data_IF_319796229873
#
_entry.id   IF_319796229873
#
_cell.length_a   1.000
_cell.length_b   1.000
_cell.length_c   1.000
_cell.angle_alpha   90.00
_cell.angle_beta   90.00
_cell.angle_gamma   90.00
#
_symmetry.space_group_name_H-M   'P 1'
#
loop_
_entity.id
_entity.type
_entity.pdbx_description
1 polymer ?
#
# COMPACT_ATOMS: atom_id res chain seq x y z
N UNK A 1 -44.57 -22.85 33.71
CA UNK A 1 -43.38 -22.25 33.62
C UNK A 1 -42.88 -22.90 32.19
N UNK A 2 -42.24 -21.54 30.90
CA UNK A 2 -41.90 -22.19 30.10
C UNK A 2 -41.08 -21.14 29.80
N UNK A 3 -40.06 -21.60 29.50
CA UNK A 3 -38.32 -21.22 29.39
C UNK A 3 -38.41 -20.91 27.46
N UNK A 4 -38.80 -20.14 27.35
CA UNK A 4 -38.47 -19.94 25.77
C UNK A 4 -36.65 -18.86 25.79
N UNK A 5 -36.36 -20.19 25.08
CA UNK A 5 -34.53 -19.96 24.59
C UNK A 5 -34.41 -18.73 23.62
N UNK A 6 -34.48 -18.14 23.63
CA UNK A 6 -33.93 -16.96 22.76
C UNK A 6 -32.80 -17.56 21.78
N UNK A 7 -32.45 -18.38 21.15
CA UNK A 7 -31.18 -18.50 19.61
C UNK A 7 -31.33 -17.43 19.51
N UNK A 8 -29.54 -16.53 20.33
CA UNK A 8 -29.07 -15.43 19.97
C UNK A 8 -28.58 -15.84 18.48
N UNK A 9 -29.05 -15.83 17.18
CA UNK A 9 -28.08 -15.82 16.20
C UNK A 9 -27.49 -14.84 15.77
N UNK A 10 -26.10 -14.29 16.51
CA UNK A 10 -25.71 -13.83 15.93
C UNK A 10 -24.92 -13.34 14.69
N UNK A 11 -25.60 -12.30 14.34
CA UNK A 11 -25.68 -11.81 12.50
C UNK A 11 -24.29 -11.39 12.31
N UNK A 12 -23.34 -12.55 11.98
CA UNK A 12 -22.21 -12.62 11.36
C UNK A 12 -22.74 -12.13 10.06
N UNK A 13 -22.20 -10.61 9.69
CA UNK A 13 -22.28 -9.77 8.84
C UNK A 13 -20.88 -10.62 7.81
N UNK A 14 -21.85 -11.19 6.63
CA UNK A 14 -21.04 -11.37 5.65
C UNK A 14 -20.45 -10.34 5.24
N UNK A 15 -19.05 -10.67 5.22
CA UNK A 15 -17.99 -9.71 4.75
C UNK A 15 -18.64 -9.99 3.18
N UNK A 16 -19.24 -9.12 2.52
CA UNK A 16 -19.31 -8.91 0.70
C UNK A 16 -18.02 -9.16 0.13
N UNK A 17 -17.48 -10.72 -0.61
CA UNK A 17 -16.77 -11.38 -1.00
C UNK A 17 -16.40 -10.27 -2.14
N UNK A 18 -15.22 -9.04 -2.09
CA UNK A 18 -15.20 -8.09 -2.96
C UNK A 18 -14.40 -8.75 -4.13
N UNK A 19 -14.76 -8.23 -5.32
CA UNK A 19 -14.01 -8.52 -6.70
C UNK A 19 -12.79 -8.03 -6.80
N UNK A 20 -11.51 -8.50 -6.54
CA UNK A 20 -10.19 -8.09 -7.02
C UNK A 20 -10.08 -8.14 -8.09
N UNK A 21 -9.35 -7.16 -8.94
CA UNK A 21 -8.39 -7.50 -10.14
C UNK A 21 -7.05 -7.24 -10.02
N UNK A 22 -6.68 -7.97 -10.71
CA UNK A 22 -5.31 -8.30 -11.06
C UNK A 22 -4.95 -7.88 -12.16
N UNK A 23 -4.38 -6.79 -12.81
CA UNK A 23 -3.68 -6.41 -14.13
C UNK A 23 -2.16 -6.92 -14.08
N UNK A 24 -1.96 -7.69 -14.79
CA UNK A 24 -0.36 -8.09 -15.29
C UNK A 24 -0.25 -8.59 -16.61
N UNK A 25 0.72 -8.55 -16.79
CA UNK A 25 0.96 -9.40 -18.82
C UNK A 25 1.50 -10.59 -18.51
N UNK A 26 1.68 -11.13 -17.27
CA UNK A 26 2.64 -12.12 -16.91
C UNK A 26 1.89 -12.98 -16.53
N UNK A 27 1.73 -14.46 -17.05
CA UNK A 27 0.35 -15.31 -16.67
C UNK A 27 1.05 -15.96 -15.31
N UNK A 28 2.06 -16.12 -15.43
CA UNK A 28 2.82 -16.89 -13.44
C UNK A 28 2.61 -15.64 -12.61
N UNK A 29 2.29 -14.51 -12.61
CA UNK A 29 2.27 -13.70 -11.25
C UNK A 29 0.24 -13.58 -11.67
N UNK A 30 -0.21 -13.41 -12.44
CA UNK A 30 -1.58 -13.76 -11.97
C UNK A 30 -1.94 -14.70 -11.56
N UNK A 31 -1.53 -15.95 -12.12
CA UNK A 31 -1.82 -17.08 -11.61
C UNK A 31 -1.54 -17.45 -9.77
N UNK A 32 -0.91 -16.74 -9.33
CA UNK A 32 0.14 -16.76 -8.30
C UNK A 32 -0.94 -15.57 -7.34
N UNK A 33 -1.23 -14.87 -7.68
CA UNK A 33 -2.32 -13.78 -6.97
C UNK A 33 -3.40 -14.64 -6.81
N UNK A 34 -4.02 -14.95 -7.85
CA UNK A 34 -5.06 -15.46 -7.96
C UNK A 34 -5.76 -16.96 -7.07
N UNK A 35 -4.63 -17.53 -6.82
CA UNK A 35 -4.53 -18.51 -5.97
C UNK A 35 -4.55 -18.56 -4.93
N UNK A 36 -3.62 -17.26 -4.35
CA UNK A 36 -3.78 -16.54 -2.80
C UNK A 36 -5.21 -15.85 -2.61
N UNK A 37 -5.22 -15.66 -3.57
CA UNK A 37 -6.60 -14.26 -3.22
C UNK A 37 -7.97 -15.32 -3.28
N UNK A 38 -8.04 -16.22 -4.01
CA UNK A 38 -9.28 -17.02 -3.99
C UNK A 38 -9.24 -18.20 -2.85
N UNK A 39 -7.93 -19.08 -2.63
CA UNK A 39 -7.95 -19.02 -1.02
C UNK A 39 -8.38 -18.43 -0.19
N UNK A 40 -8.56 -17.38 -0.15
CA UNK A 40 -8.87 -16.24 1.13
C UNK A 40 -10.23 -16.05 0.95
N UNK A 41 -10.61 -16.97 -0.03
CA UNK A 41 -12.57 -16.54 0.18
C UNK A 41 -12.97 -15.50 -1.17
N UNK A 42 -11.49 -14.79 -1.73
CA UNK A 42 -11.81 -13.54 -2.77
C UNK A 42 -12.29 -13.73 -4.16
N UNK A 43 -13.09 -13.35 -5.05
CA UNK A 43 -13.66 -13.30 -6.39
C UNK A 43 -12.28 -12.76 -6.63
N UNK A 44 -11.13 -13.07 -7.81
CA UNK A 44 -10.45 -12.63 -8.26
C UNK A 44 -10.74 -12.67 -10.02
N UNK A 45 -10.37 -11.78 -10.51
CA UNK A 45 -10.40 -11.09 -12.50
C UNK A 45 -9.07 -11.25 -12.50
N UNK A 46 -8.48 -11.33 -13.58
CA UNK A 46 -7.34 -10.89 -14.28
C UNK A 46 -7.35 -10.44 -15.38
N UNK A 47 -6.74 -9.20 -15.52
CA UNK A 47 -6.70 -8.70 -16.72
C UNK A 47 -4.87 -8.72 -17.53
N UNK A 48 -4.72 -8.80 -18.71
CA UNK A 48 -3.76 -8.66 -19.06
C UNK A 48 -3.07 -7.30 -19.96
N UNK A 49 -4.03 -6.38 -20.07
CA UNK A 49 -3.78 -5.16 -20.64
C UNK A 49 -3.79 -4.07 -19.68
N UNK A 50 -3.89 -2.69 -19.91
CA UNK A 50 -4.44 -1.70 -19.23
C UNK A 50 -6.19 -1.49 -19.82
N UNK A 51 -6.17 -1.75 -20.89
CA UNK A 51 -7.69 -1.03 -21.60
C UNK A 51 -8.76 -1.98 -21.58
N UNK A 52 -8.36 -3.15 -20.95
CA UNK A 52 -9.11 -3.82 -20.25
C UNK A 52 -9.84 -4.18 -18.75
N UNK A 53 -8.59 -3.89 -18.10
CA UNK A 53 -8.75 -3.46 -16.91
C UNK A 53 -9.56 -1.69 -16.64
N UNK A 54 -9.13 -0.74 -17.60
CA UNK A 54 -10.25 0.19 -17.49
C UNK A 54 -11.26 -0.07 -17.85
N UNK A 55 -11.60 -0.70 -19.06
CA UNK A 55 -13.52 -1.15 -19.19
C UNK A 55 -13.76 -2.27 -18.39
N UNK A 56 -13.48 -2.95 -17.65
CA UNK A 56 -13.74 -3.61 -16.62
C UNK A 56 -13.96 -2.50 -15.43
N UNK A 57 -13.18 -1.93 -14.58
CA UNK A 57 -13.33 -1.02 -13.70
C UNK A 57 -14.46 0.09 -14.04
N UNK A 58 -14.46 0.42 -15.39
CA UNK A 58 -16.40 1.59 -15.92
C UNK A 58 -17.04 0.62 -15.64
N UNK A 59 -17.15 -0.99 -16.31
CA UNK A 59 -18.62 -1.66 -16.03
C UNK A 59 -18.92 -1.74 -14.84
N UNK A 60 -17.80 -2.89 -13.78
CA UNK A 60 -18.47 -2.59 -12.32
C UNK A 60 -18.03 -2.26 -11.30
N UNK A 61 -17.72 -0.99 -11.42
CA UNK A 61 -16.97 -0.14 -10.08
C UNK A 61 -17.37 -0.65 -8.98
N UNK A 62 -18.64 -0.45 -8.76
CA UNK A 62 -19.35 -0.88 -7.39
C UNK A 62 -18.85 -2.21 -6.72
N UNK A 63 -18.38 -3.39 -7.54
CA UNK A 63 -18.60 -4.66 -7.18
C UNK A 63 -16.98 -4.62 -6.81
N UNK A 64 -15.96 -3.90 -7.70
CA UNK A 64 -14.77 -4.36 -7.47
C UNK A 64 -14.03 -3.28 -6.07
N UNK A 65 -13.16 -4.41 -5.53
CA UNK A 65 -12.54 -2.94 -4.17
C UNK A 65 -11.31 -3.14 -4.25
N UNK A 66 -11.13 -4.15 -5.13
CA UNK A 66 -8.99 -3.64 -5.03
C UNK A 66 -8.80 -3.87 -6.65
N UNK A 67 -8.01 -3.56 -6.92
CA UNK A 67 -7.28 -3.40 -7.94
C UNK A 67 -5.38 -3.44 -7.82
N UNK A 68 -5.08 -4.43 -8.05
CA UNK A 68 -3.65 -4.74 -8.18
C UNK A 68 -2.89 -4.40 -9.44
N UNK A 69 -2.10 -3.80 -9.80
CA UNK A 69 -1.78 -3.23 -11.17
C UNK A 69 -0.18 -3.23 -11.17
N UNK A 70 0.31 -3.73 -12.27
CA UNK A 70 1.77 -3.69 -12.93
C UNK A 70 1.76 -2.63 -13.52
N UNK A 71 3.01 -1.66 -13.08
CA UNK A 71 2.99 -0.29 -13.68
C UNK A 71 3.91 -0.27 -15.46
N UNK A 72 4.08 -2.03 -15.67
CA UNK A 72 4.76 -1.97 -16.51
C UNK A 72 4.11 -2.52 -17.57
N UNK A 73 3.20 -3.03 -17.56
CA UNK A 73 1.80 -3.35 -18.22
C UNK A 73 1.90 -3.01 -19.86
N UNK A 74 2.18 -4.24 -20.90
CA UNK A 74 2.22 -3.34 -22.37
C UNK A 74 1.24 -2.77 -22.56
N UNK A 75 1.66 -1.27 -23.68
CA UNK A 75 0.76 -0.05 -24.20
C UNK A 75 0.28 0.38 -23.33
N UNK A 76 0.82 0.95 -22.01
CA UNK A 76 0.38 1.49 -21.23
C UNK A 76 1.39 1.60 -20.46
N UNK A 77 1.40 3.13 -19.59
CA UNK A 77 2.73 3.75 -18.72
C UNK A 77 1.62 3.49 -17.71
N UNK A 78 2.12 2.72 -16.78
CA UNK A 78 1.16 2.61 -15.56
C UNK A 78 1.20 3.77 -14.67
N UNK A 79 1.59 4.74 -14.71
CA UNK A 79 1.63 6.10 -14.54
C UNK A 79 0.29 6.75 -14.42
N UNK A 80 -0.35 6.28 -15.80
CA UNK A 80 -0.78 7.18 -17.18
C UNK A 80 -2.00 6.29 -16.68
N UNK A 81 -2.01 4.95 -16.78
CA UNK A 81 -2.91 4.08 -16.19
C UNK A 81 -3.84 4.13 -15.33
N UNK A 82 -3.12 4.37 -13.82
CA UNK A 82 -3.53 4.66 -12.92
C UNK A 82 -4.23 6.10 -12.62
N UNK A 83 -3.49 6.96 -13.53
CA UNK A 83 -4.34 8.55 -13.81
C UNK A 83 -5.84 8.23 -14.84
N UNK A 84 -5.95 7.01 -15.55
CA UNK A 84 -6.91 6.90 -16.45
C UNK A 84 -8.03 6.26 -15.31
N UNK A 85 -7.72 5.44 -14.35
CA UNK A 85 -8.86 4.53 -13.20
C UNK A 85 -9.25 5.97 -12.09
N UNK A 86 -8.41 6.88 -12.17
CA UNK A 86 -8.52 7.95 -11.22
C UNK A 86 -9.88 9.24 -11.94
N UNK A 87 -9.65 9.30 -13.42
CA UNK A 87 -10.91 9.62 -13.79
C UNK A 87 -12.14 9.34 -14.06
N UNK A 88 -12.73 7.69 -13.68
CA UNK A 88 -13.67 6.87 -13.73
C UNK A 88 -14.30 7.36 -12.38
N UNK A 89 -13.47 7.20 -11.11
CA UNK A 89 -13.29 7.94 -9.26
C UNK A 89 -12.56 7.94 -9.04
N UNK A 90 -11.99 8.98 -8.23
CA UNK A 90 -11.21 10.00 -7.97
C UNK A 90 -10.45 9.23 -6.63
N UNK A 91 -11.50 7.98 -6.00
CA UNK A 91 -11.00 7.46 -4.72
C UNK A 91 -11.08 5.45 -4.95
N UNK A 92 -12.31 5.13 -5.96
CA UNK A 92 -12.36 3.70 -5.65
C UNK A 92 -12.00 3.63 -7.03
N UNK A 93 -11.51 2.08 -7.47
CA UNK A 93 -11.05 1.21 -6.70
C UNK A 93 -10.10 1.70 -5.78
N UNK A 94 -9.78 0.50 -4.78
CA UNK A 94 -8.71 0.64 -3.94
C UNK A 94 -7.44 0.44 -5.13
N UNK A 95 -6.26 0.87 -5.29
CA UNK A 95 -5.79 0.82 -5.60
C UNK A 95 -4.14 0.44 -4.87
N UNK A 96 -3.68 -0.83 -5.49
CA UNK A 96 -1.89 -1.09 -5.30
C UNK A 96 -1.23 -1.38 -6.11
N UNK A 97 -0.38 -0.75 -6.51
CA UNK A 97 1.08 -1.03 -7.30
C UNK A 97 1.31 -2.60 -7.14
N UNK A 98 1.68 -3.26 -8.03
CA UNK A 98 2.26 -4.14 -7.94
C UNK A 98 3.65 -4.05 -9.33
N UNK A 99 5.01 -4.04 -8.79
CA UNK A 99 6.09 -3.55 -9.38
C UNK A 99 6.87 -4.30 -9.26
N UNK A 100 8.50 -4.61 -9.70
CA UNK A 100 10.00 -4.93 -9.67
C UNK A 100 10.56 -3.74 -9.35
N UNK A 101 9.99 -2.78 -9.64
CA UNK A 101 10.61 -1.61 -9.71
C UNK A 101 9.99 -0.26 -9.89
N UNK A 102 9.66 0.76 -9.15
CA UNK A 102 9.73 2.48 -9.37
C UNK A 102 10.82 3.03 -10.30
N UNK A 103 10.68 3.39 -11.08
CA UNK A 103 11.82 3.93 -12.05
C UNK A 103 12.40 4.99 -11.67
N UNK A 104 11.60 6.25 -10.88
CA UNK A 104 12.01 7.45 -10.29
C UNK A 104 11.34 8.11 -9.17
N UNK A 105 11.80 9.11 -8.40
CA UNK A 105 11.06 9.61 -7.46
C UNK A 105 9.65 10.50 -7.36
N UNK A 106 9.77 11.07 -8.91
CA UNK A 106 9.06 11.91 -9.43
C UNK A 106 7.62 10.64 -9.76
N UNK A 107 7.63 9.47 -10.26
CA UNK A 107 6.76 8.38 -10.52
C UNK A 107 6.10 8.37 -9.24
N UNK A 108 7.45 8.01 -7.89
CA UNK A 108 6.57 7.97 -6.43
C UNK A 108 5.31 9.08 -6.10
N UNK A 109 5.81 10.45 -6.25
CA UNK A 109 5.36 11.31 -5.80
C UNK A 109 4.05 11.40 -6.47
N UNK A 110 4.03 11.14 -7.94
CA UNK A 110 2.54 11.19 -8.60
C UNK A 110 1.52 9.88 -8.54
N UNK A 111 2.21 8.56 -8.21
CA UNK A 111 1.14 7.84 -7.38
C UNK A 111 0.44 7.85 -5.88
N UNK A 112 1.22 8.79 -5.33
CA UNK A 112 0.50 8.86 -4.18
C UNK A 112 -0.31 10.23 -4.06
N UNK A 113 -0.12 11.50 -5.42
CA UNK A 113 -1.12 12.38 -5.62
C UNK A 113 -2.61 11.61 -5.81
N UNK A 114 -2.47 10.43 -7.14
CA UNK A 114 -3.42 9.91 -7.74
C UNK A 114 -4.23 8.63 -6.49
N UNK A 115 -3.70 8.89 -5.30
CA UNK A 115 -4.23 8.14 -4.24
C UNK A 115 -3.85 6.95 -3.86
N UNK A 116 -3.09 5.99 -4.83
CA UNK A 116 -2.11 4.82 -4.40
C UNK A 116 -2.56 4.51 -3.12
N UNK A 117 -2.77 3.44 -2.67
CA UNK A 117 -2.76 3.21 -1.47
C UNK A 117 -1.52 1.91 -1.24
N UNK A 118 -1.33 1.26 -1.84
CA UNK A 118 0.09 0.33 -1.34
C UNK A 118 1.03 -0.03 -2.41
N UNK A 119 2.05 -0.54 -2.54
CA UNK A 119 3.31 -1.57 -3.38
C UNK A 119 3.19 -2.72 -2.64
N UNK A 120 3.18 -3.56 -3.49
CA UNK A 120 4.00 -4.61 -3.71
C UNK A 120 5.02 -5.13 -4.43
N UNK A 121 5.82 -5.71 -4.28
CA UNK A 121 6.80 -6.45 -4.95
C UNK A 121 6.60 -7.52 -5.60
N UNK A 122 7.14 -7.51 -6.75
CA UNK A 122 7.26 -8.74 -8.13
C UNK A 122 7.70 -10.14 -7.15
N UNK A 123 8.43 -9.98 -6.52
CA UNK A 123 9.22 -10.77 -6.49
C UNK A 123 8.57 -11.57 -5.04
N UNK A 124 7.70 -10.37 -4.34
CA UNK A 124 7.40 -11.14 -3.36
C UNK A 124 6.65 -12.90 -3.14
N UNK A 125 7.28 -13.41 -2.18
CA UNK A 125 6.37 -14.52 -2.33
C UNK A 125 4.90 -14.62 -1.91
N UNK A 126 4.66 -16.21 -2.20
CA UNK A 126 3.18 -16.62 -2.31
C UNK A 126 2.62 -16.30 -1.15
N UNK A 127 3.41 -16.47 0.12
CA UNK A 127 2.78 -16.86 1.51
C UNK A 127 2.32 -15.45 2.21
N UNK A 128 3.40 -14.00 1.34
CA UNK A 128 3.65 -12.62 1.47
C UNK A 128 2.57 -12.03 0.97
N UNK A 129 2.03 -12.64 -0.04
CA UNK A 129 0.66 -11.77 -1.00
C UNK A 129 -0.62 -11.10 -0.08
N UNK A 130 -1.13 -12.53 0.54
CA UNK A 130 -2.37 -11.94 1.37
C UNK A 130 -1.75 -10.56 2.13
N UNK A 131 -0.61 -11.42 3.19
CA UNK A 131 -0.66 -10.35 4.23
C UNK A 131 -0.16 -8.69 3.74
N UNK A 132 0.64 -8.71 2.91
CA UNK A 132 0.67 -7.38 2.09
C UNK A 132 -0.27 -6.44 1.35
N UNK A 133 -1.86 -7.53 1.23
CA UNK A 133 -2.95 -7.00 0.52
C UNK A 133 -3.83 -6.87 1.38
N UNK A 134 -3.86 -7.70 2.73
CA UNK A 134 -4.47 -7.32 3.99
C UNK A 134 -5.09 -5.86 4.28
N UNK A 135 -3.95 -5.18 4.71
CA UNK A 135 -4.50 -3.66 5.28
C UNK A 135 -5.63 -3.56 3.98
N UNK A 136 -5.71 -3.44 2.72
CA UNK A 136 -6.05 -2.59 1.94
C UNK A 136 -7.62 -3.94 2.02
N UNK A 137 -7.74 -5.02 2.21
CA UNK A 137 -9.06 -6.42 2.14
C UNK A 137 -9.57 -6.08 2.92
N UNK A 138 -9.29 -5.56 4.32
CA UNK A 138 -9.80 -6.03 5.49
C UNK A 138 -9.41 -4.53 6.56
N UNK A 139 -9.99 -3.58 6.14
CA UNK A 139 -9.36 -2.36 6.60
C UNK A 139 -9.44 -2.41 8.44
N UNK A 140 -11.10 -2.80 8.65
CA UNK A 140 -11.65 -2.83 9.85
C UNK A 140 -11.34 -4.07 10.61
N UNK A 141 -10.56 -5.24 9.94
CA UNK A 141 -10.55 -6.24 11.22
C UNK A 141 -9.18 -7.14 11.16
N UNK A 142 -7.81 -6.22 10.25
CA UNK A 142 -7.18 -7.22 10.19
C UNK A 142 -5.82 -5.83 10.57
N UNK A 143 -5.84 -5.35 11.60
CA UNK A 143 -4.83 -4.44 11.75
C UNK A 143 -3.63 -5.09 12.61
N UNK A 144 -3.69 -6.01 12.63
CA UNK A 144 -2.72 -6.47 13.07
C UNK A 144 -1.08 -5.52 12.83
N UNK A 145 -0.93 -5.00 12.27
CA UNK A 145 0.43 -3.96 12.13
C UNK A 145 -0.90 -2.48 12.25
N UNK A 146 0.12 -1.76 13.38
CA UNK A 146 -0.05 -0.66 13.82
C UNK A 146 -0.27 0.96 12.91
N UNK A 147 -1.42 0.09 12.78
CA UNK A 147 -2.35 1.38 11.24
C UNK A 147 -2.19 1.47 10.16
N UNK A 148 -2.78 2.36 9.14
CA UNK A 148 -2.66 2.31 8.08
C UNK A 148 -1.45 3.03 7.13
N UNK A 149 -1.09 3.26 5.99
CA UNK A 149 0.11 3.31 5.38
C UNK A 149 -0.35 4.03 4.54
N UNK A 150 0.17 5.41 3.90
CA UNK A 150 0.00 6.24 3.37
C UNK A 150 1.24 6.35 1.50
N UNK A 151 0.83 6.56 0.76
CA UNK A 151 2.04 6.30 0.07
C UNK A 151 2.19 7.74 -0.73
N UNK A 152 3.71 8.22 0.04
CA UNK A 152 4.31 9.34 0.22
C UNK A 152 5.96 9.46 -0.69
N UNK A 153 5.51 10.21 -1.14
CA UNK A 153 6.85 9.98 -2.51
C UNK A 153 8.04 11.38 -2.34
N UNK A 154 7.73 11.53 -0.95
CA UNK A 154 8.79 12.69 -0.10
C UNK A 154 10.27 12.64 -0.03
N UNK A 155 11.49 13.04 -0.47
CA UNK A 155 12.85 13.02 0.16
C UNK A 155 13.05 12.43 1.75
N UNK A 156 14.21 11.59 1.63
CA UNK A 156 14.38 11.19 2.89
C UNK A 156 16.04 10.96 3.17
N UNK A 157 16.50 11.73 3.78
CA UNK A 157 18.14 11.70 4.45
C UNK A 157 18.05 10.42 5.38
N UNK A 158 18.47 9.26 5.75
CA UNK A 158 18.85 9.19 6.55
C UNK A 158 20.60 8.40 6.93
N UNK A 159 20.88 8.17 8.48
CA UNK A 159 22.13 8.87 8.68
C UNK A 159 22.22 7.36 9.63
N UNK A 160 23.54 6.93 9.25
CA UNK A 160 24.28 5.39 10.29
C UNK A 160 25.74 5.57 10.23
N UNK A 161 26.04 5.35 11.66
CA UNK A 161 27.23 5.77 12.08
C UNK A 161 27.75 7.26 11.38
N UNK A 162 28.37 7.26 10.22
CA UNK A 162 29.41 9.02 9.80
C UNK A 162 29.06 8.85 8.27
N UNK A 163 27.76 8.24 7.65
CA UNK A 163 27.60 8.09 6.69
C UNK A 163 26.06 8.85 6.36
N UNK A 164 25.85 9.89 5.67
CA UNK A 164 24.19 10.37 5.13
C UNK A 164 24.00 9.91 3.51
N UNK A 165 22.97 9.19 3.95
CA UNK A 165 22.37 9.15 2.13
C UNK A 165 20.86 9.43 2.15
N UNK A 166 20.77 9.78 0.97
CA UNK A 166 19.37 10.12 0.51
C UNK A 166 18.92 9.25 0.18
N UNK A 167 17.16 9.14 -0.60
CA UNK A 167 16.60 7.91 -0.72
C UNK A 167 14.85 8.66 -1.01
N UNK A 168 14.13 8.12 -1.19
CA UNK A 168 12.83 8.55 -1.23
C UNK A 168 11.65 7.72 -0.61
N UNK A 169 10.82 8.07 0.16
CA UNK A 169 9.66 7.64 0.72
C UNK A 169 8.79 7.21 -0.22
N UNK A 170 8.48 5.52 0.21
CA UNK A 170 7.05 4.86 -0.84
C UNK A 170 5.94 5.10 -0.24
N UNK A 171 6.09 4.71 1.13
CA UNK A 171 5.10 5.45 1.87
C UNK A 171 5.19 5.50 3.85
N UNK A 172 3.81 6.06 4.29
CA UNK A 172 4.74 5.78 5.90
C UNK A 172 3.05 5.49 6.38
N UNK A 173 3.63 5.29 7.71
CA UNK A 173 2.30 4.44 8.61
C UNK A 173 2.80 5.48 10.02
N UNK A 174 1.99 5.10 10.91
CA UNK A 174 2.18 5.93 12.35
C UNK A 174 3.78 5.49 12.86
N UNK A 175 4.10 3.87 12.63
CA UNK A 175 5.39 3.13 13.91
C UNK A 175 6.54 2.99 12.56
N UNK A 176 6.21 3.82 11.26
CA UNK A 176 7.46 3.80 10.28
C UNK A 176 7.19 4.26 9.00
N UNK A 177 7.94 3.94 8.10
CA UNK A 177 8.30 4.11 6.79
C UNK A 177 8.90 3.50 5.83
N UNK A 178 8.61 3.26 4.89
CA UNK A 178 9.20 2.55 3.47
C UNK A 178 9.99 3.79 2.62
N UNK A 179 11.41 3.57 2.33
CA UNK A 179 12.26 4.07 1.13
C UNK A 179 12.42 3.20 0.35
N UNK A 180 12.89 3.68 -1.09
CA UNK A 180 13.62 3.62 -2.06
C UNK A 180 15.04 3.80 -1.95
N UNK A 181 16.17 2.70 -1.82
CA UNK A 181 17.40 3.02 -1.91
C UNK A 181 17.67 2.18 -2.49
N UNK A 182 18.78 2.08 -3.41
CA UNK A 182 19.45 0.79 -4.51
C UNK A 182 20.91 0.43 -3.56
N UNK A 183 20.75 1.09 -2.35
CA UNK A 183 21.98 -0.09 -1.09
C UNK A 183 21.17 0.20 -0.07
N UNK A 184 20.00 -0.43 0.32
CA UNK A 184 19.58 -1.05 1.44
C UNK A 184 20.39 -1.67 2.63
N UNK A 185 20.23 -0.97 3.79
CA UNK A 185 21.09 -1.40 4.73
C UNK A 185 20.43 -3.00 5.45
N UNK A 186 21.68 -3.53 6.08
CA UNK A 186 20.50 -5.00 6.94
C UNK A 186 19.87 -4.93 7.62
N UNK A 187 18.79 -5.72 7.84
CA UNK A 187 17.43 -5.39 8.89
C UNK A 187 18.52 -5.76 10.49
N UNK A 188 17.75 -4.99 11.10
CA UNK A 188 18.59 -4.37 12.59
C UNK A 188 19.44 -3.27 12.92
N UNK A 189 19.61 -2.91 11.83
CA UNK A 189 20.50 -1.40 11.70
C UNK A 189 19.68 -0.48 12.53
N UNK A 190 20.43 0.22 12.87
CA UNK A 190 19.63 1.55 13.57
C UNK A 190 20.11 2.76 12.96
N UNK A 191 19.20 3.32 12.30
CA UNK A 191 19.34 4.62 11.76
C UNK A 191 18.97 6.10 12.31
N UNK A 192 19.24 7.24 11.98
CA UNK A 192 18.22 8.17 11.95
C UNK A 192 18.03 9.25 10.63
N UNK A 193 16.96 8.61 10.54
CA UNK A 193 15.71 9.40 9.51
C UNK A 193 15.18 10.62 9.66
N UNK A 194 15.73 11.49 8.61
CA UNK A 194 15.00 13.05 8.91
C UNK A 194 14.51 13.07 7.20
N UNK A 195 13.06 13.87 7.57
CA UNK A 195 12.03 13.89 6.32
C UNK A 195 11.17 15.03 6.83
N UNK A 196 10.23 15.78 5.77
CA UNK A 196 9.57 16.73 6.30
C UNK A 196 8.42 16.43 5.30
N UNK A 197 7.12 15.83 6.34
CA UNK A 197 5.60 15.76 5.83
C UNK A 197 5.13 16.72 4.54
N UNK A 198 4.47 16.30 3.72
CA UNK A 198 3.71 17.39 2.31
C UNK A 198 2.97 18.29 3.78
N UNK A 199 3.32 19.72 3.26
CA UNK A 199 2.27 20.81 3.89
C UNK A 199 3.15 21.11 5.54
N UNK A 200 3.99 20.32 6.09
CA UNK A 200 4.73 20.21 7.30
C UNK A 200 5.41 21.32 7.34
N UNK A 201 5.13 22.09 8.59
CA UNK A 201 6.15 23.62 8.66
C UNK A 201 7.79 23.21 8.77
N UNK A 202 8.05 22.12 9.58
CA UNK A 202 9.55 21.50 10.40
C UNK A 202 10.25 20.10 10.05
N UNK A 203 10.72 19.97 9.51
CA UNK A 203 11.70 18.35 9.76
C UNK A 203 11.08 17.81 10.63
N UNK A 204 11.13 16.37 10.40
CA UNK A 204 10.74 15.30 11.33
C UNK A 204 12.08 14.63 11.75
N UNK A 205 12.71 14.38 12.81
CA UNK A 205 14.12 13.82 13.14
C UNK A 205 13.57 12.40 13.64
N UNK A 206 13.59 10.90 13.36
CA UNK A 206 13.24 9.57 13.35
C UNK A 206 14.03 8.82 13.97
N UNK A 207 14.97 8.32 15.20
CA UNK A 207 15.28 7.21 14.98
C UNK A 207 14.62 5.94 14.91
N UNK A 208 14.81 5.35 14.06
CA UNK A 208 14.30 4.31 13.67
C UNK A 208 15.33 2.95 13.04
N UNK A 209 14.60 1.79 13.49
CA UNK A 209 15.53 0.45 12.94
C UNK A 209 15.24 -0.13 11.66
N UNK A 210 16.08 -0.65 10.78
CA UNK A 210 15.54 -1.26 9.33
C UNK A 210 14.78 -2.61 10.13
N UNK A 211 13.80 -2.78 9.34
CA UNK A 211 12.63 -3.60 10.35
C UNK A 211 12.68 -4.79 9.03
N UNK A 212 13.14 -4.43 7.32
CA UNK A 212 13.22 -5.24 6.21
C UNK A 212 13.81 -4.35 4.97
N UNK A 213 14.85 -5.40 4.37
CA UNK A 213 15.81 -4.89 3.44
C UNK A 213 15.42 -5.79 2.19
N UNK A 214 15.59 -5.17 1.24
CA UNK A 214 15.34 -5.47 -0.51
C UNK A 214 16.09 -5.01 -1.35
N UNK A 215 16.76 -5.74 -2.16
CA UNK A 215 17.63 -4.97 -2.95
C UNK A 215 16.79 -4.52 -4.39
N UNK A 216 15.71 -4.63 -4.43
CA UNK A 216 15.35 -4.28 -6.05
C UNK A 216 14.51 -3.42 -5.37
N UNK A 217 13.59 -3.52 -3.99
CA UNK A 217 12.86 -2.15 -3.44
C UNK A 217 13.53 -1.12 -2.69
N UNK A 218 14.41 -1.25 -1.80
CA UNK A 218 15.01 -0.41 -0.66
C UNK A 218 14.60 -1.45 0.92
N UNK A 219 14.08 -0.38 1.91
CA UNK A 219 13.86 -1.10 3.25
C UNK A 219 12.94 -0.33 3.78
N UNK A 220 12.55 -0.90 4.70
CA UNK A 220 11.00 -0.63 5.94
C UNK A 220 11.82 0.19 7.21
N UNK A 221 11.97 1.04 7.93
CA UNK A 221 12.13 1.93 8.71
C UNK A 221 10.93 1.16 9.86
N UNK A 222 11.16 1.16 10.91
CA UNK A 222 10.49 1.38 12.26
C UNK A 222 10.86 2.12 12.89
N UNK A 223 9.71 3.29 13.37
CA UNK A 223 10.21 4.22 14.28
C UNK A 223 10.44 3.47 16.05
N UNK A 224 11.75 3.85 16.39
CA UNK A 224 11.77 3.70 18.07
C UNK A 224 11.34 4.71 18.67
N UNK A 225 12.27 5.82 18.01
CA UNK A 225 12.13 7.41 19.23
C UNK A 225 11.44 8.47 18.07
N UNK A 226 10.36 8.70 18.73
CA UNK A 226 9.53 10.00 17.93
C UNK A 226 9.11 10.74 19.09
N UNK A 227 9.25 12.35 19.21
CA UNK A 227 9.04 13.14 19.81
C UNK A 227 7.41 13.12 19.45
N UNK A 228 6.67 13.68 20.72
CA UNK A 228 5.51 13.73 20.79
C UNK A 228 4.42 14.52 19.97
N UNK A 229 5.50 15.62 19.61
CA UNK A 229 4.41 16.41 18.20
C UNK A 229 4.92 15.79 17.33
N UNK A 230 5.82 15.35 16.75
CA UNK A 230 6.10 14.20 15.58
C UNK A 230 5.39 13.35 15.45
N UNK A 231 5.22 12.43 16.47
CA UNK A 231 4.15 11.31 16.23
C UNK A 231 2.70 12.14 16.43
N UNK A 232 1.80 13.10 16.57
CA UNK A 232 0.94 13.79 16.41
C UNK A 232 0.63 13.89 14.79
N UNK A 233 2.21 14.56 14.77
CA UNK A 233 1.52 15.06 13.46
C UNK A 233 1.67 14.34 11.78
N UNK A 234 2.26 12.91 12.58
CA UNK A 234 2.73 11.85 11.75
C UNK A 234 1.31 11.18 11.66
N UNK A 235 0.70 11.22 12.81
CA UNK A 235 -0.93 10.27 13.27
C UNK A 235 -2.03 11.40 12.22
N UNK A 236 -1.87 12.48 12.55
CA UNK A 236 -2.70 13.82 11.81
C UNK A 236 -2.75 12.90 10.40
N UNK A 237 -0.95 13.53 9.65
CA UNK A 237 -1.32 13.06 8.09
C UNK A 237 -1.70 12.15 7.60
N UNK A 238 -1.11 10.70 8.27
CA UNK A 238 -1.59 9.37 7.62
C UNK A 238 -3.32 9.26 8.24
N UNK A 239 -3.75 10.03 9.01
CA UNK A 239 -5.47 9.75 9.59
C UNK A 239 -5.70 10.56 8.00
N UNK A 240 -5.74 11.78 8.17
CA UNK A 240 -6.16 13.01 7.26
C UNK A 240 -6.05 11.95 5.92
N UNK A 241 -5.38 11.56 5.02
CA UNK A 241 -4.82 10.79 3.82
C UNK A 241 -5.55 9.63 4.20
N UNK A 242 -5.60 8.63 4.94
CA UNK A 242 -6.65 7.49 4.79
C UNK A 242 -7.73 7.64 4.87
N UNK A 243 -8.76 8.22 5.66
CA UNK A 243 -9.93 8.70 5.80
C UNK A 243 -10.44 9.62 4.57
N UNK A 244 -9.75 10.34 4.08
CA UNK A 244 -10.15 10.98 3.04
C UNK A 244 -10.51 9.99 1.62
N UNK A 245 -9.91 8.47 1.78
CA UNK A 245 -10.12 8.06 0.67
C UNK A 245 -11.33 6.85 1.52
N UNK A 246 -12.08 7.34 2.22
CA UNK A 246 -13.11 6.60 2.85
C UNK A 246 -14.66 7.33 2.82
N UNK A 247 -14.69 8.72 2.49
CA UNK A 247 -15.52 9.10 2.53
C UNK A 247 -15.77 9.98 1.08
N UNK A 248 -16.42 8.35 0.29
CA UNK A 248 -17.44 8.85 -0.76
C UNK A 248 -18.07 7.36 -0.40
#
# INVERSE_FOLDING_TARGET
>A
MRHTDRDDVGSSAAVLARTIVVADDTAFVRDRFKTTLEAAGHRTVAVTNGNDLVALVTADLDRIGLVVVDLRLPHANGVSLVRRLRRIDPVRPTIVVFSGTIASAAEVQELATLHVSGYVNEYTALQHILPALSPHLYPDEVNRRNGPRVALGIPVAYRFGNTIAAAVTLNISRSGLAVRTTSPLQKGVVVRARFRLPKGRRDIDAESKVAWSDKGVGMGLEFLNLGPDDQAAITEFVNSHFFSNRKA
#
